data_IF_278785384778
#
_entry.id   IF_278785384778
#
_cell.length_a   1.000
_cell.length_b   1.000
_cell.length_c   1.000
_cell.angle_alpha   90.00
_cell.angle_beta   90.00
_cell.angle_gamma   90.00
#
_symmetry.space_group_name_H-M   'P 1'
#
loop_
_entity.id
_entity.type
_entity.pdbx_description
1 polymer ?
#
# COMPACT_ATOMS: atom_id res chain seq x y z
N UNK A 1 -30.06 -1.15 -21.14
CA UNK A 1 -29.78 -1.84 -23.16
C UNK A 1 -28.20 -1.21 -22.88
N UNK A 2 -27.05 -1.99 -22.66
CA UNK A 2 -25.82 -2.02 -22.85
C UNK A 2 -25.88 -1.14 -24.58
N UNK A 3 -25.13 0.15 -24.89
CA UNK A 3 -24.91 0.82 -25.90
C UNK A 3 -24.15 -0.58 -27.01
N UNK A 4 -24.97 -0.78 -28.04
CA UNK A 4 -24.54 -1.90 -28.49
C UNK A 4 -22.70 -1.27 -29.53
N UNK A 5 -22.72 -0.42 -29.29
CA UNK A 5 -21.14 0.45 -29.42
C UNK A 5 -20.38 -0.03 -28.38
N UNK A 6 -20.45 0.00 -26.95
CA UNK A 6 -19.61 -0.46 -26.34
C UNK A 6 -19.28 -1.77 -26.31
N UNK A 7 -20.62 -2.50 -26.46
CA UNK A 7 -20.63 -4.39 -26.94
C UNK A 7 -19.65 -5.04 -28.06
N UNK A 8 -19.79 -3.85 -28.99
CA UNK A 8 -18.82 -4.16 -30.25
C UNK A 8 -17.71 -4.24 -29.89
N UNK A 9 -17.38 -2.81 -29.36
CA UNK A 9 -15.81 -2.28 -28.87
C UNK A 9 -14.99 -3.36 -28.01
N UNK A 10 -15.94 -3.87 -27.03
CA UNK A 10 -15.19 -4.73 -26.40
C UNK A 10 -15.04 -6.48 -26.63
N UNK A 11 -16.13 -6.61 -27.31
CA UNK A 11 -15.59 -7.90 -28.61
C UNK A 11 -14.46 -7.40 -29.40
N UNK A 12 -14.54 -6.64 -30.10
CA UNK A 12 -13.07 -5.99 -30.30
C UNK A 12 -12.05 -6.12 -30.04
N UNK A 13 -11.54 -6.11 -28.74
CA UNK A 13 -10.58 -6.33 -28.13
C UNK A 13 -9.72 -7.75 -28.10
N UNK A 14 -10.22 -8.84 -28.28
CA UNK A 14 -9.64 -9.87 -28.43
C UNK A 14 -10.73 -11.13 -27.75
N UNK A 15 -10.52 -12.32 -27.81
CA UNK A 15 -11.21 -13.28 -27.27
C UNK A 15 -10.34 -14.64 -26.30
N UNK A 16 -10.75 -15.01 -25.60
CA UNK A 16 -9.28 -16.45 -24.67
C UNK A 16 -9.45 -17.53 -25.03
N UNK A 17 -8.95 -18.40 -26.16
CA UNK A 17 -9.04 -19.75 -26.38
C UNK A 17 -8.00 -20.32 -25.48
N UNK A 18 -8.70 -20.98 -24.68
CA UNK A 18 -7.80 -22.05 -23.52
C UNK A 18 -7.18 -20.81 -22.25
N UNK A 19 -6.28 -20.96 -22.71
CA UNK A 19 -4.93 -20.05 -21.36
C UNK A 19 -4.57 -18.92 -22.05
N UNK A 20 -4.67 -18.76 -23.42
CA UNK A 20 -4.43 -18.06 -24.46
C UNK A 20 -5.43 -16.45 -25.16
N UNK A 21 -4.70 -14.97 -24.45
CA UNK A 21 -5.71 -14.25 -25.08
C UNK A 21 -5.17 -14.30 -26.51
N UNK A 22 -6.23 -14.07 -27.56
CA UNK A 22 -5.62 -13.45 -28.97
C UNK A 22 -6.42 -11.81 -29.27
N UNK A 23 -5.53 -11.36 -29.04
CA UNK A 23 -5.44 -9.87 -29.59
C UNK A 23 -6.13 -9.44 -31.06
N UNK A 24 -7.89 -9.17 -30.97
CA UNK A 24 -8.11 -8.90 -32.23
C UNK A 24 -7.35 -7.60 -33.16
N UNK A 25 -7.34 -7.37 -34.67
CA UNK A 25 -6.49 -6.39 -35.23
C UNK A 25 -6.38 -5.21 -34.73
N UNK A 26 -7.91 -4.81 -34.60
CA UNK A 26 -7.99 -3.39 -33.97
C UNK A 26 -8.18 -3.23 -32.25
N UNK A 27 -7.48 -4.29 -31.67
CA UNK A 27 -7.39 -3.65 -30.44
C UNK A 27 -6.91 -2.75 -29.70
N UNK A 28 -5.70 -1.64 -30.21
CA UNK A 28 -5.60 -0.59 -30.19
C UNK A 28 -6.52 0.66 -30.62
N UNK A 29 -7.56 0.48 -31.58
CA UNK A 29 -8.34 1.41 -32.11
C UNK A 29 -9.30 1.15 -30.99
N UNK A 30 -9.57 0.25 -30.79
CA UNK A 30 -10.79 -0.15 -29.92
C UNK A 30 -10.68 0.25 -28.61
N UNK A 31 -9.37 -0.07 -27.81
CA UNK A 31 -8.59 1.00 -26.94
C UNK A 31 -9.37 2.02 -26.82
N UNK A 32 -8.28 2.62 -27.82
CA UNK A 32 -8.39 4.37 -28.45
C UNK A 32 -10.41 4.79 -28.27
N UNK A 33 -11.21 3.98 -28.77
CA UNK A 33 -12.49 4.45 -28.51
C UNK A 33 -13.58 4.40 -27.02
N UNK A 34 -13.14 3.45 -26.35
CA UNK A 34 -13.14 3.19 -25.30
C UNK A 34 -12.69 4.23 -24.58
N UNK A 35 -11.53 4.94 -24.58
CA UNK A 35 -10.74 5.99 -24.06
C UNK A 35 -11.69 7.25 -24.72
N UNK A 36 -11.92 7.44 -26.06
CA UNK A 36 -13.19 8.33 -26.43
C UNK A 36 -14.44 8.54 -25.81
N UNK A 37 -15.30 7.14 -25.80
CA UNK A 37 -16.24 7.30 -25.48
C UNK A 37 -16.47 7.42 -24.05
N UNK A 38 -15.10 7.37 -23.03
CA UNK A 38 -14.95 7.71 -21.42
C UNK A 38 -14.49 9.38 -21.85
N UNK A 39 -14.52 10.05 -22.88
CA UNK A 39 -13.85 11.70 -22.95
C UNK A 39 -15.45 12.40 -23.40
N UNK A 40 -16.78 11.81 -24.27
CA UNK A 40 -17.84 12.23 -24.85
C UNK A 40 -18.77 12.00 -23.74
N UNK A 41 -18.82 13.66 -22.95
CA UNK A 41 -20.34 13.27 -22.21
C UNK A 41 -21.63 13.56 -23.01
N UNK A 42 -22.63 12.56 -23.15
CA UNK A 42 -23.96 12.88 -23.75
C UNK A 42 -25.10 12.37 -22.41
N UNK A 43 -25.68 13.34 -22.37
CA UNK A 43 -26.89 13.72 -21.16
C UNK A 43 -27.31 13.26 -20.92
N UNK A 44 -27.72 11.76 -21.78
CA UNK A 44 -28.35 10.48 -21.25
C UNK A 44 -28.06 9.43 -21.01
N UNK A 45 -27.62 8.88 -19.58
CA UNK A 45 -27.42 7.79 -19.25
C UNK A 45 -26.05 7.34 -19.48
N UNK A 46 -24.56 7.87 -19.52
CA UNK A 46 -23.37 7.23 -19.30
C UNK A 46 -22.60 6.90 -18.42
N UNK A 47 -22.44 8.01 -17.26
CA UNK A 47 -21.54 7.78 -16.10
C UNK A 47 -21.70 6.32 -15.95
N UNK A 48 -23.04 5.47 -15.28
CA UNK A 48 -23.03 4.21 -15.03
C UNK A 48 -22.43 3.11 -16.06
N UNK A 49 -22.64 3.10 -17.19
CA UNK A 49 -21.38 2.18 -17.97
C UNK A 49 -19.64 2.67 -17.95
N UNK A 50 -19.68 3.58 -18.19
CA UNK A 50 -18.45 4.50 -17.76
C UNK A 50 -17.98 4.33 -16.56
N UNK A 51 -18.38 4.17 -15.50
CA UNK A 51 -18.02 3.76 -13.68
C UNK A 51 -18.03 2.35 -13.81
N UNK A 52 -19.03 0.95 -14.63
CA UNK A 52 -18.54 -0.24 -14.17
C UNK A 52 -17.59 -0.39 -15.24
N UNK A 53 -17.25 0.31 -16.45
CA UNK A 53 -15.74 0.10 -16.99
C UNK A 53 -14.95 0.08 -15.88
N UNK A 54 -14.51 1.23 -15.85
CA UNK A 54 -13.52 1.67 -15.34
C UNK A 54 -13.22 0.71 -13.57
N UNK A 55 -14.03 0.62 -12.50
CA UNK A 55 -14.46 -0.61 -11.97
C UNK A 55 -13.16 -1.85 -12.53
N UNK A 56 -13.82 -2.27 -13.63
CA UNK A 56 -13.44 -3.51 -14.18
C UNK A 56 -11.75 -3.39 -14.71
N UNK A 57 -11.62 -2.33 -15.34
CA UNK A 57 -10.38 -1.79 -15.75
C UNK A 57 -8.98 -1.32 -14.68
N UNK A 58 -9.46 -0.98 -13.54
CA UNK A 58 -8.66 -1.04 -12.33
C UNK A 58 -8.74 -1.82 -11.24
N UNK A 59 -9.30 -2.80 -11.70
CA UNK A 59 -9.23 -4.36 -10.98
C UNK A 59 -7.55 -4.72 -10.87
N UNK A 60 -7.18 -5.53 -9.28
CA UNK A 60 -6.09 -5.48 -8.71
C UNK A 60 -5.53 -6.21 -9.99
N UNK A 61 -4.24 -6.34 -10.44
CA UNK A 61 -3.30 -7.59 -11.19
C UNK A 61 -3.57 -8.71 -10.46
N UNK A 62 -3.24 -8.60 -8.84
CA UNK A 62 -3.46 -9.88 -8.58
C UNK A 62 -4.64 -10.81 -8.87
N UNK A 63 -5.48 -10.09 -8.48
CA UNK A 63 -6.98 -10.92 -9.27
C UNK A 63 -7.19 -11.21 -10.36
N UNK A 64 -6.89 -10.35 -11.15
CA UNK A 64 -7.05 -10.75 -13.00
C UNK A 64 -6.20 -11.84 -12.78
N UNK A 65 -5.26 -12.30 -12.55
CA UNK A 65 -4.67 -13.58 -13.17
C UNK A 65 -3.81 -14.59 -11.52
N UNK A 66 -5.02 -14.21 -10.88
CA UNK A 66 -5.36 -15.11 -9.58
C UNK A 66 -3.76 -15.00 -8.90
N UNK A 67 -2.89 -14.09 -9.21
CA UNK A 67 -1.55 -14.46 -8.34
C UNK A 67 -0.46 -13.98 -9.09
N UNK A 68 0.88 -13.66 -9.08
CA UNK A 68 1.93 -13.61 -9.73
C UNK A 68 2.63 -14.42 -10.56
N UNK A 69 2.39 -14.43 -11.83
CA UNK A 69 2.65 -15.71 -12.59
C UNK A 69 4.04 -15.82 -12.88
N UNK A 70 4.89 -17.46 -12.75
CA UNK A 70 5.80 -17.78 -12.85
C UNK A 70 6.27 -17.71 -13.91
N UNK A 71 5.60 -18.19 -14.81
CA UNK A 71 5.98 -18.07 -16.40
C UNK A 71 6.56 -16.54 -16.93
N UNK A 72 7.63 -16.81 -17.52
CA UNK A 72 7.91 -15.25 -18.25
C UNK A 72 7.45 -14.46 -19.03
N UNK A 73 6.36 -15.26 -19.99
CA UNK A 73 5.58 -14.29 -21.03
C UNK A 73 4.10 -13.57 -20.10
N UNK A 74 3.29 -14.89 -19.32
CA UNK A 74 2.47 -14.10 -18.28
C UNK A 74 2.99 -13.38 -17.34
N UNK A 75 4.31 -13.41 -16.86
CA UNK A 75 4.77 -12.62 -16.04
C UNK A 75 4.57 -10.99 -16.82
N UNK A 76 5.36 -11.18 -17.99
CA UNK A 76 5.30 -9.44 -18.78
C UNK A 76 4.08 -8.92 -19.00
N UNK A 77 2.78 -10.22 -19.32
CA UNK A 77 1.62 -9.55 -19.27
C UNK A 77 0.99 -9.04 -17.85
N UNK A 78 1.28 -9.83 -16.45
CA UNK A 78 1.27 -9.31 -15.92
C UNK A 78 1.89 -7.48 -14.81
N UNK A 79 2.99 -7.21 -15.67
CA UNK A 79 4.10 -6.17 -15.55
C UNK A 79 3.13 -5.33 -16.23
N UNK A 80 2.55 -5.87 -17.31
CA UNK A 80 1.84 -4.56 -18.53
C UNK A 80 0.53 -4.17 -17.76
N UNK A 81 -0.05 -5.30 -17.32
CA UNK A 81 -1.03 -4.48 -16.64
C UNK A 81 -1.18 -3.53 -15.27
N UNK A 82 -0.18 -3.55 -14.92
CA UNK A 82 0.37 -3.46 -13.52
C UNK A 82 0.55 -1.92 -13.70
N UNK A 83 1.68 -1.86 -15.07
CA UNK A 83 2.06 -0.41 -15.60
C UNK A 83 0.65 0.83 -15.83
N UNK A 84 0.00 -0.23 -16.96
CA UNK A 84 -1.52 0.54 -17.24
C UNK A 84 -2.02 0.55 -15.73
N UNK A 85 -2.15 -0.12 -14.55
CA UNK A 85 -2.99 0.81 -13.39
C UNK A 85 -2.62 1.84 -12.67
N UNK A 86 -0.97 1.49 -12.72
CA UNK A 86 -0.18 3.05 -12.51
C UNK A 86 -0.62 4.25 -12.92
N UNK A 87 -0.35 4.27 -14.77
CA UNK A 87 -0.86 5.39 -15.34
C UNK A 87 -2.57 5.57 -14.98
N UNK A 88 -3.42 4.80 -14.66
CA UNK A 88 -4.76 5.30 -13.90
C UNK A 88 -4.83 5.71 -13.02
N UNK A 89 -3.90 5.39 -11.79
CA UNK A 89 -3.10 5.80 -10.53
C UNK A 89 -3.41 7.58 -10.65
N UNK A 90 -2.44 7.73 -11.77
CA UNK A 90 -2.10 9.05 -11.92
C UNK A 90 -2.77 10.20 -12.31
N UNK A 91 -3.99 9.24 -13.60
CA UNK A 91 -4.74 10.02 -14.11
C UNK A 91 -6.14 10.20 -13.27
N UNK A 92 -6.17 9.70 -11.86
CA UNK A 92 -7.48 10.08 -10.88
C UNK A 92 -6.43 10.88 -10.35
N UNK A 93 -5.39 11.29 -10.18
CA UNK A 93 -5.00 12.49 -9.09
C UNK A 93 -5.26 13.79 -9.56
N UNK A 94 -6.57 13.45 -9.91
CA UNK A 94 -7.36 14.91 -10.28
C UNK A 94 -8.62 15.43 -9.29
N UNK A 95 -8.63 16.77 -9.21
CA UNK A 95 -9.54 17.04 -8.05
C UNK A 95 -11.07 16.74 -8.90
N UNK A 96 -11.07 17.35 -10.06
CA UNK A 96 -12.47 17.18 -10.91
C UNK A 96 -12.67 15.87 -11.11
N UNK A 97 -11.84 14.76 -10.78
CA UNK A 97 -12.68 13.27 -10.79
C UNK A 97 -12.79 12.96 -9.71
N UNK A 98 -12.19 12.83 -8.78
CA UNK A 98 -12.98 12.90 -7.44
C UNK A 98 -14.25 14.05 -7.10
N UNK A 99 -14.40 15.20 -7.59
CA UNK A 99 -15.36 15.58 -7.54
C UNK A 99 -16.60 15.16 -8.08
N UNK A 100 -16.61 14.70 -9.56
CA UNK A 100 -18.01 13.93 -10.52
C UNK A 100 -18.05 12.71 -9.28
N UNK A 101 -17.10 12.11 -8.96
CA UNK A 101 -17.67 10.45 -7.80
C UNK A 101 -17.96 11.43 -6.58
N UNK A 102 -17.62 12.55 -5.75
CA UNK A 102 -18.49 12.70 -4.90
C UNK A 102 -19.62 13.53 -4.54
N UNK A 103 -19.87 14.08 -5.80
CA UNK A 103 -21.30 14.98 -6.28
C UNK A 103 -22.16 13.88 -6.45
N UNK A 104 -22.17 12.94 -7.32
CA UNK A 104 -22.61 11.61 -7.46
C UNK A 104 -22.91 10.46 -6.67
N UNK A 105 -21.74 10.27 -5.40
CA UNK A 105 -22.02 9.64 -4.16
C UNK A 105 -23.00 11.08 -3.36
N UNK A 106 -22.58 11.87 -3.01
CA UNK A 106 -23.64 12.96 -2.15
C UNK A 106 -24.97 12.87 -2.96
N UNK A 107 -25.36 12.98 -4.09
CA UNK A 107 -26.40 12.74 -4.70
C UNK A 107 -27.19 11.72 -4.25
N UNK A 108 -27.08 10.27 -4.60
CA UNK A 108 -27.40 9.59 -4.19
C UNK A 108 -27.46 9.00 -2.70
N UNK A 109 -26.97 9.89 -1.74
CA UNK A 109 -26.64 9.71 -0.51
C UNK A 109 -28.14 10.38 0.15
N UNK A 110 -28.30 11.39 -0.64
CA UNK A 110 -29.38 12.41 -0.49
C UNK A 110 -30.93 11.81 -0.06
N UNK A 111 -30.83 10.15 -1.06
CA UNK A 111 -32.16 9.52 -0.82
C UNK A 111 -32.11 8.65 0.12
N UNK A 112 -32.96 8.59 0.72
CA UNK A 112 -33.33 7.71 1.80
C UNK A 112 -33.05 6.46 1.42
N UNK A 113 -32.17 5.44 2.55
CA UNK A 113 -32.01 4.32 1.94
C UNK A 113 -32.97 3.15 1.50
N UNK A 114 -34.40 3.26 1.83
CA UNK A 114 -35.35 2.58 2.06
C UNK A 114 -36.07 3.36 0.45
N UNK A 115 -35.70 4.69 -0.33
CA UNK A 115 -36.31 4.98 -1.38
C UNK A 115 -35.50 4.63 -2.60
N UNK A 116 -34.09 4.37 -2.31
CA UNK A 116 -33.31 4.10 -3.08
C UNK A 116 -33.65 2.73 -3.65
N UNK A 117 -33.29 2.65 -4.92
CA UNK A 117 -33.47 1.52 -5.93
C UNK A 117 -32.12 0.28 -6.20
N UNK A 118 -32.25 -0.72 -6.93
CA UNK A 118 -31.20 -1.50 -6.52
C UNK A 118 -29.85 -0.88 -7.26
N UNK A 119 -30.38 -0.22 -8.16
CA UNK A 119 -29.48 0.54 -9.60
C UNK A 119 -28.65 1.73 -8.80
N UNK A 120 -29.20 2.33 -7.75
CA UNK A 120 -28.78 3.07 -7.10
C UNK A 120 -27.63 2.63 -6.09
N UNK A 121 -28.17 1.63 -5.37
CA UNK A 121 -26.70 0.60 -4.59
C UNK A 121 -25.97 0.57 -5.06
N UNK A 122 -26.22 -0.22 -6.17
CA UNK A 122 -25.05 -0.66 -6.96
C UNK A 122 -24.08 0.83 -8.09
N UNK A 123 -24.73 1.80 -7.77
CA UNK A 123 -24.04 2.88 -8.27
C UNK A 123 -23.15 3.37 -7.32
N UNK A 124 -23.63 3.25 -5.58
CA UNK A 124 -22.53 3.34 -4.55
C UNK A 124 -21.27 2.62 -4.68
N UNK A 125 -21.97 1.40 -4.51
CA UNK A 125 -20.92 0.04 -4.89
C UNK A 125 -20.20 0.56 -5.55
N UNK A 126 -20.28 0.55 -6.94
CA UNK A 126 -18.85 0.86 -8.12
C UNK A 126 -18.42 2.02 -7.46
N UNK A 127 -19.30 3.00 -6.86
CA UNK A 127 -18.28 4.49 -6.54
C UNK A 127 -16.86 4.13 -5.86
N UNK A 128 -17.33 3.36 -4.83
CA UNK A 128 -16.55 3.00 -3.59
C UNK A 128 -15.72 1.97 -4.48
N UNK A 129 -16.22 0.86 -4.94
CA UNK A 129 -15.03 0.42 -5.78
C UNK A 129 -13.92 0.93 -6.62
N UNK A 130 -14.62 1.56 -7.11
CA UNK A 130 -13.45 2.52 -8.22
C UNK A 130 -12.41 3.31 -7.06
N UNK A 131 -12.90 4.05 -6.14
CA UNK A 131 -12.15 4.53 -5.24
C UNK A 131 -11.12 3.75 -4.58
N UNK A 132 -11.43 2.64 -4.22
CA UNK A 132 -10.90 1.36 -3.35
C UNK A 132 -9.96 0.77 -4.36
N UNK A 133 -10.14 0.85 -5.78
CA UNK A 133 -8.83 0.24 -6.78
C UNK A 133 -7.72 1.42 -6.86
N UNK A 134 -8.46 2.64 -7.51
CA UNK A 134 -7.46 3.65 -7.20
C UNK A 134 -6.21 3.56 -6.47
N UNK A 135 -6.92 3.78 -4.67
CA UNK A 135 -6.37 3.69 -3.69
C UNK A 135 -5.44 2.20 -3.95
N UNK A 136 -5.87 1.02 -4.10
CA UNK A 136 -4.63 0.23 -3.90
C UNK A 136 -3.79 -0.05 -5.01
N UNK A 137 -3.82 0.48 -5.53
CA UNK A 137 -3.00 0.62 -6.92
C UNK A 137 -1.64 0.90 -5.86
N UNK A 138 -0.70 -0.15 -6.37
CA UNK A 138 0.91 0.21 -5.54
C UNK A 138 1.70 1.06 -6.50
N UNK A 139 2.80 2.06 -5.87
CA UNK A 139 3.47 2.79 -5.85
C UNK A 139 4.79 1.79 -7.13
N UNK A 140 4.90 2.38 -7.77
CA UNK A 140 5.98 2.69 -8.83
C UNK A 140 7.33 2.84 -8.36
N UNK A 141 8.39 2.43 -7.42
CA UNK A 141 9.54 2.68 -6.86
C UNK A 141 10.65 3.17 -7.57
N UNK A 142 10.46 2.56 -9.06
CA UNK A 142 11.63 3.21 -9.96
C UNK A 142 11.29 4.62 -10.63
N UNK A 143 9.91 4.70 -10.78
CA UNK A 143 9.73 5.73 -11.60
C UNK A 143 9.48 6.94 -10.29
N UNK A 144 9.43 6.26 -9.30
CA UNK A 144 9.06 7.07 -7.76
C UNK A 144 10.29 7.45 -7.11
N UNK A 145 11.61 7.56 -7.67
CA UNK A 145 12.94 8.15 -7.53
C UNK A 145 13.50 9.72 -7.98
N UNK A 146 12.10 10.27 -7.81
CA UNK A 146 12.25 11.74 -7.73
C UNK A 146 12.19 12.18 -6.81
N UNK A 147 13.12 13.33 -6.51
CA UNK A 147 13.16 13.75 -5.52
C UNK A 147 12.54 14.16 -4.39
N UNK A 148 12.83 13.89 -3.24
CA UNK A 148 12.44 13.87 -2.01
C UNK A 148 10.82 14.94 -1.36
N UNK A 149 11.44 16.06 -2.42
CA UNK A 149 10.14 16.43 -2.21
C UNK A 149 8.91 16.93 -3.03
N UNK A 150 8.86 15.69 -4.37
CA UNK A 150 7.62 15.57 -5.17
C UNK A 150 6.47 15.35 -4.74
N UNK A 151 5.89 15.10 -4.67
CA UNK A 151 4.41 14.88 -3.91
C UNK A 151 4.08 13.25 -4.48
N UNK A 152 4.31 12.32 -3.45
CA UNK A 152 3.87 10.45 -4.69
C UNK A 152 2.36 10.99 -5.42
N UNK A 153 2.44 10.39 -5.82
CA UNK A 153 0.40 9.44 -6.87
C UNK A 153 -0.11 10.18 -5.93
N UNK A 154 0.20 8.78 -4.65
CA UNK A 154 -0.92 8.53 -3.67
C UNK A 154 -1.18 9.70 -2.80
N UNK A 155 -0.20 10.80 -2.66
CA UNK A 155 -0.38 11.88 -1.73
C UNK A 155 -0.92 12.91 -2.26
N UNK A 156 -0.87 13.02 -3.83
CA UNK A 156 -1.96 13.84 -4.92
C UNK A 156 -3.45 13.34 -4.96
N UNK A 157 -3.83 11.48 -4.79
CA UNK A 157 -5.21 11.01 -4.56
C UNK A 157 -5.52 11.82 -3.27
N UNK A 158 -4.95 11.90 -1.89
CA UNK A 158 -5.08 11.91 -0.94
C UNK A 158 -5.69 13.47 -0.76
N UNK A 159 -4.67 14.13 -1.61
CA UNK A 159 -5.08 15.81 -1.52
C UNK A 159 -6.78 15.96 -2.16
N UNK A 160 -6.77 15.32 -3.73
CA UNK A 160 -7.63 15.45 -4.53
C UNK A 160 -9.08 15.04 -3.77
N UNK A 161 -9.04 13.36 -3.45
CA UNK A 161 -10.02 13.00 -2.33
C UNK A 161 -10.43 14.46 -0.97
N UNK A 162 -9.60 14.86 -0.33
CA UNK A 162 -9.62 15.86 0.59
C UNK A 162 -10.84 16.97 -0.52
N UNK A 163 -10.20 17.40 -0.91
CA UNK A 163 -10.48 18.91 -2.29
C UNK A 163 -12.18 18.44 -2.67
N UNK A 164 -12.47 17.31 -2.79
CA UNK A 164 -13.80 16.89 -3.62
C UNK A 164 -14.79 16.79 -2.58
N UNK A 165 -14.38 16.97 -0.83
CA UNK A 165 -15.55 16.56 -0.38
C UNK A 165 -15.37 14.74 -0.01
N UNK A 166 -15.28 13.62 -0.48
CA UNK A 166 -15.77 12.53 -0.16
C UNK A 166 -14.87 12.02 0.89
N UNK A 167 -13.89 12.57 1.27
CA UNK A 167 -13.62 12.48 3.07
C UNK A 167 -14.83 12.21 3.84
N UNK A 168 -15.92 13.77 3.70
CA UNK A 168 -16.65 13.77 4.75
C UNK A 168 -17.75 12.94 4.58
N UNK A 169 -18.11 12.57 3.16
CA UNK A 169 -19.27 11.24 2.74
C UNK A 169 -18.89 10.05 3.48
N UNK A 170 -17.01 9.79 3.32
CA UNK A 170 -16.43 8.66 4.22
C UNK A 170 -16.99 8.33 5.12
N UNK A 171 -16.68 9.22 6.15
CA UNK A 171 -17.06 9.64 7.53
C UNK A 171 -18.89 9.26 8.20
N UNK A 172 -19.67 10.24 6.54
CA UNK A 172 -20.66 9.78 6.60
C UNK A 172 -21.16 8.53 6.80
N UNK A 173 -20.54 7.81 5.63
CA UNK A 173 -21.06 6.49 5.58
C UNK A 173 -20.77 5.58 6.46
N UNK A 174 -19.41 5.56 7.38
CA UNK A 174 -19.05 4.92 8.74
C UNK A 174 -19.53 5.23 9.58
N UNK A 175 -19.88 6.43 9.87
CA UNK A 175 -20.96 6.46 11.14
C UNK A 175 -23.00 6.20 11.03
N UNK A 176 -22.71 6.58 9.49
CA UNK A 176 -24.61 6.16 9.60
C UNK A 176 -25.11 4.29 9.73
N UNK A 177 -25.82 3.94 10.69
CA UNK A 177 -26.50 3.39 10.54
C UNK A 177 -27.47 2.53 10.32
N UNK A 178 -27.83 3.33 8.79
CA UNK A 178 -28.53 3.02 7.65
C UNK A 178 -27.32 2.37 6.47
N UNK A 179 -26.27 2.93 6.19
CA UNK A 179 -25.45 2.93 5.36
C UNK A 179 -24.07 1.79 6.01
N UNK A 180 -24.88 0.64 6.59
CA UNK A 180 -23.62 -0.23 7.03
C UNK A 180 -23.54 -1.51 6.14
N UNK A 181 -24.41 -1.76 5.04
CA UNK A 181 -24.34 -2.37 4.11
C UNK A 181 -22.62 -2.37 3.43
N UNK A 182 -22.26 -0.76 3.28
CA UNK A 182 -20.75 -0.28 2.91
C UNK A 182 -19.62 -0.61 3.97
N UNK A 183 -20.00 -0.95 4.88
CA UNK A 183 -18.55 -0.97 5.85
C UNK A 183 -17.44 -1.49 5.60
N UNK A 184 -17.47 -2.50 4.66
CA UNK A 184 -15.93 -3.16 4.18
C UNK A 184 -15.56 -2.61 3.32
N UNK A 185 -16.21 -1.36 2.22
CA UNK A 185 -15.91 -0.77 1.33
C UNK A 185 -15.33 0.31 1.99
N UNK A 186 -15.52 1.07 3.21
CA UNK A 186 -15.09 2.52 3.86
C UNK A 186 -14.00 1.60 4.47
N UNK A 187 -13.78 1.11 5.13
CA UNK A 187 -12.89 0.17 5.69
C UNK A 187 -12.04 -0.38 5.03
N UNK A 188 -11.81 -0.48 3.48
CA UNK A 188 -10.94 -0.64 2.58
C UNK A 188 -10.24 0.04 2.49
N UNK A 189 -10.86 1.31 1.69
CA UNK A 189 -10.88 2.54 1.40
C UNK A 189 -10.43 3.14 2.62
N UNK A 190 -10.30 3.55 3.69
CA UNK A 190 -10.11 4.31 4.84
C UNK A 190 -8.65 3.53 4.97
N UNK A 191 -8.36 2.09 5.20
CA UNK A 191 -7.10 1.51 5.51
C UNK A 191 -6.26 1.91 4.50
N UNK A 192 -6.54 2.22 3.23
CA UNK A 192 -5.36 2.58 2.07
C UNK A 192 -4.95 3.87 1.82
N UNK A 193 -6.15 4.70 2.69
CA UNK A 193 -5.40 6.37 2.26
C UNK A 193 -4.53 6.28 3.57
N UNK A 194 -4.68 5.60 4.78
CA UNK A 194 -3.34 5.31 5.67
C UNK A 194 -2.20 4.58 5.68
N UNK A 195 -2.50 3.59 4.50
CA UNK A 195 -1.35 2.74 4.08
C UNK A 195 0.16 3.03 4.38
N UNK A 196 0.46 4.49 3.80
CA UNK A 196 2.10 4.69 3.89
C UNK A 196 2.17 5.61 4.79
N UNK A 197 1.44 5.77 5.84
CA UNK A 197 1.11 6.47 7.05
C UNK A 197 2.02 5.65 8.52
N UNK A 198 2.73 6.17 9.51
CA UNK A 198 2.96 5.46 10.84
C UNK A 198 2.23 6.75 11.40
N UNK A 199 1.63 5.97 12.61
CA UNK A 199 0.50 6.17 13.46
C UNK A 199 0.42 7.18 14.72
N UNK A 200 1.81 6.47 15.61
CA UNK A 200 2.59 7.71 16.05
C UNK A 200 2.98 8.98 15.39
N UNK A 201 3.63 8.78 14.02
CA UNK A 201 4.15 9.96 13.84
C UNK A 201 2.92 10.74 13.68
N UNK A 202 1.98 10.37 12.69
CA UNK A 202 0.99 11.41 12.11
C UNK A 202 0.11 11.69 13.96
N UNK A 203 0.00 11.46 14.81
CA UNK A 203 -0.76 11.88 16.27
C UNK A 203 -0.05 13.10 16.55
N UNK A 204 1.30 12.97 16.03
CA UNK A 204 2.43 14.22 16.56
C UNK A 204 2.57 15.47 15.60
N UNK A 205 1.78 15.41 14.60
CA UNK A 205 1.85 16.41 13.28
C UNK A 205 0.76 17.51 13.81
N UNK A 206 1.34 18.53 13.84
CA UNK A 206 0.47 19.98 13.96
C UNK A 206 0.07 20.69 15.71
N UNK A 207 1.07 19.58 16.37
CA UNK A 207 0.90 20.34 17.63
C UNK A 207 1.44 21.83 17.98
N UNK A 208 1.34 22.78 17.23
CA UNK A 208 1.65 24.17 17.23
C UNK A 208 3.59 24.01 17.31
N UNK A 209 4.21 22.86 17.07
CA UNK A 209 5.91 22.30 17.05
C UNK A 209 6.17 23.14 15.64
N UNK A 210 5.58 23.68 15.23
CA UNK A 210 7.12 24.11 13.16
C UNK A 210 8.26 24.96 13.76
N UNK A 211 8.35 25.56 15.24
CA UNK A 211 9.77 25.36 15.11
C UNK A 211 10.56 24.32 16.20
N UNK A 212 10.28 23.65 16.50
CA UNK A 212 10.66 22.63 17.25
C UNK A 212 10.60 21.40 16.65
N UNK A 213 9.72 21.35 15.55
CA UNK A 213 10.05 20.28 14.20
C UNK A 213 10.78 20.42 13.38
N UNK A 214 10.98 21.89 12.88
CA UNK A 214 12.31 22.34 12.17
C UNK A 214 13.35 21.85 12.81
N UNK A 215 13.77 22.11 14.62
CA UNK A 215 15.19 21.81 15.79
C UNK A 215 15.05 20.61 15.21
N UNK A 216 14.23 19.84 15.46
CA UNK A 216 14.51 18.44 15.67
C UNK A 216 14.59 17.50 14.14
N UNK A 217 14.18 18.16 12.97
CA UNK A 217 14.41 17.48 11.60
C UNK A 217 16.14 18.12 11.33
N UNK A 218 16.22 19.37 11.75
CA UNK A 218 17.64 19.85 11.92
C UNK A 218 18.23 18.87 12.50
N UNK A 219 18.15 18.44 13.76
CA UNK A 219 18.97 17.74 14.64
C UNK A 219 19.06 16.68 14.14
N UNK A 220 18.22 15.63 13.56
CA UNK A 220 18.34 14.83 13.25
C UNK A 220 18.74 14.38 12.16
N UNK A 221 19.29 15.31 10.80
CA UNK A 221 19.94 15.72 9.91
C UNK A 221 21.07 15.72 10.10
N UNK A 222 21.83 16.55 10.94
CA UNK A 222 22.91 16.89 11.35
C UNK A 222 23.38 15.46 12.69
N UNK A 223 22.30 14.20 13.11
CA UNK A 223 23.08 13.48 13.63
C UNK A 223 23.44 12.54 12.32
N UNK A 224 22.27 11.93 11.61
CA UNK A 224 22.97 11.47 10.02
C UNK A 224 23.53 11.88 9.76
N UNK A 225 23.95 13.55 9.25
CA UNK A 225 25.15 13.57 8.50
C UNK A 225 26.67 13.55 9.69
N UNK A 226 26.01 13.36 11.05
CA UNK A 226 27.47 13.41 11.73
C UNK A 226 27.87 11.43 11.54
N UNK A 227 26.26 10.54 11.28
CA UNK A 227 26.78 9.45 11.34
C UNK A 227 27.50 8.79 9.54
N UNK A 228 27.25 9.90 8.93
CA UNK A 228 27.39 9.74 7.03
C UNK A 228 28.97 9.83 7.62
N UNK A 229 29.69 11.28 7.76
CA UNK A 229 30.70 11.33 8.23
C UNK A 229 31.91 10.50 9.19
N UNK A 230 30.99 10.00 9.90
CA UNK A 230 31.78 9.14 10.61
C UNK A 230 31.75 8.01 9.73
N UNK A 231 30.70 7.75 9.62
CA UNK A 231 31.19 6.05 8.46
C UNK A 231 32.21 6.45 7.16
N UNK A 232 32.13 7.51 6.68
CA UNK A 232 33.28 8.08 5.49
C UNK A 232 34.46 8.46 5.89
N UNK A 233 34.86 8.38 7.02
CA UNK A 233 36.07 8.65 8.30
C UNK A 233 36.43 7.39 8.53
N UNK A 234 35.62 6.41 8.75
CA UNK A 234 35.72 5.25 9.09
C UNK A 234 36.49 4.27 8.09
N UNK A 235 35.79 4.53 6.51
CA UNK A 235 35.81 3.77 5.15
C UNK A 235 37.36 4.23 4.69
N UNK A 236 37.51 5.77 5.11
CA UNK A 236 39.12 6.32 4.74
C UNK A 236 39.71 6.15 5.67
N UNK A 237 39.87 5.61 7.23
CA UNK A 237 40.92 4.85 7.87
C UNK A 237 40.91 3.25 7.49
N UNK A 238 40.17 2.53 6.88
CA UNK A 238 39.86 1.44 6.53
C UNK A 238 40.85 1.51 5.36
N UNK A 239 41.18 2.54 4.27
CA UNK A 239 41.76 2.38 3.52
C UNK A 239 43.47 2.64 3.72
N UNK A 240 44.14 2.01 3.04
CA UNK A 240 45.64 2.12 2.76
C UNK A 240 46.03 3.80 2.21
N UNK A 241 46.75 4.32 3.31
CA UNK A 241 47.31 5.31 2.05
C UNK A 241 47.93 5.18 1.12
N UNK A 242 47.93 3.91 0.45
CA UNK A 242 49.07 3.84 -0.26
C UNK A 242 48.15 3.04 -1.60
N UNK A 243 48.31 3.09 -3.11
CA UNK A 243 47.63 2.40 -4.10
C UNK A 243 47.46 0.74 -3.79
N UNK A 244 46.43 -0.01 -4.61
CA UNK A 244 45.98 -1.09 -4.18
C UNK A 244 47.21 -2.39 -4.49
N UNK A 245 47.81 -1.89 -5.13
CA UNK A 245 49.13 -2.26 -5.92
C UNK A 245 50.59 -2.46 -4.70
N UNK A 246 50.18 -1.88 -3.62
CA UNK A 246 51.78 -1.86 -2.89
C UNK A 246 51.43 -3.31 -1.55
N UNK A 247 51.23 -4.39 -2.47
CA UNK A 247 51.38 -5.45 -1.40
C UNK A 247 52.64 -5.74 -0.47
N UNK A 248 52.22 -5.51 1.19
CA UNK A 248 52.97 -5.89 1.82
C UNK A 248 52.66 -7.18 2.91
N UNK A 249 54.00 -8.05 2.69
CA UNK A 249 53.28 -9.50 3.16
C UNK A 249 53.91 -9.16 4.57
N UNK A 250 53.22 -9.81 5.76
CA UNK A 250 53.16 -10.05 7.12
C UNK A 250 53.08 -10.99 7.86
N UNK A 251 53.77 -11.77 8.77
CA UNK A 251 53.76 -13.29 9.50
C UNK A 251 53.52 -12.60 10.49
N UNK A 252 51.90 -12.92 10.87
CA UNK A 252 51.55 -12.96 12.54
C UNK A 252 51.62 -13.76 13.48
N UNK A 253 52.69 -13.58 14.12
CA UNK A 253 53.27 -14.25 15.67
C UNK A 253 52.19 -15.02 16.44
N UNK A 254 52.05 -16.00 16.63
CA UNK A 254 50.79 -16.77 17.72
C UNK A 254 49.72 -16.62 17.52
N UNK A 255 49.51 -16.45 15.92
CA UNK A 255 48.34 -16.98 15.21
C UNK A 255 48.54 -17.84 14.09
N UNK A 256 48.14 -18.92 14.38
CA UNK A 256 48.65 -20.62 13.78
C UNK A 256 47.76 -20.40 12.06
N UNK A 257 48.68 -20.76 11.46
CA UNK A 257 47.81 -21.17 10.16
C UNK A 257 46.76 -22.84 10.02
N UNK A 258 46.36 -23.23 9.18
CA UNK A 258 46.20 -24.41 8.58
C UNK A 258 46.75 -25.70 9.49
N UNK A 259 48.15 -25.38 9.48
CA UNK A 259 49.30 -26.40 10.37
C UNK A 259 49.61 -25.38 11.80
N UNK A 260 50.99 -25.86 12.06
CA UNK A 260 51.53 -25.67 13.22
C UNK A 260 52.55 -23.97 12.80
N UNK A 261 52.24 -23.98 11.68
CA UNK A 261 53.40 -22.00 10.85
C UNK A 261 52.59 -21.19 10.86
N UNK A 262 52.99 -19.82 11.59
CA UNK A 262 52.45 -18.62 11.79
C UNK A 262 51.44 -18.38 10.77
N UNK A 263 50.43 -17.35 10.71
CA UNK A 263 49.84 -17.16 9.83
C UNK A 263 50.50 -15.56 8.19
N UNK A 264 50.77 -16.36 7.16
CA UNK A 264 51.01 -14.59 6.40
C UNK A 264 49.74 -13.77 6.15
N UNK A 265 49.82 -12.56 5.90
CA UNK A 265 48.87 -11.81 5.70
C UNK A 265 49.15 -10.55 4.81
N UNK A 266 48.75 -10.96 3.54
CA UNK A 266 49.18 -10.12 2.68
C UNK A 266 48.04 -8.43 2.11
N UNK A 267 47.57 -7.89 3.30
CA UNK A 267 46.66 -7.05 3.18
C UNK A 267 47.45 -6.08 4.10
N UNK A 268 47.28 -4.90 3.81
CA UNK A 268 47.98 -3.86 4.94
C UNK A 268 47.37 -3.95 6.12
N UNK A 269 48.16 -3.65 6.99
CA UNK A 269 48.26 -4.09 8.76
C UNK A 269 46.44 -3.19 9.25
N UNK A 270 46.78 -2.22 8.90
CA UNK A 270 44.98 -1.31 8.97
C UNK A 270 43.96 -2.22 8.62
N UNK A 271 43.87 -3.92 8.20
CA UNK A 271 43.06 -4.74 7.43
C UNK A 271 43.01 -5.95 8.82
N UNK A 272 44.15 -5.85 9.89
CA UNK A 272 44.89 -6.88 10.77
C UNK A 272 43.55 -6.80 11.64
N UNK A 273 43.41 -5.38 12.48
CA UNK A 273 41.94 -5.70 13.75
C UNK A 273 40.75 -6.30 13.22
N UNK A 274 40.49 -6.13 12.35
CA UNK A 274 38.98 -6.94 11.02
C UNK A 274 39.31 -8.20 10.09
N UNK A 275 40.47 -9.45 10.86
CA UNK A 275 40.81 -10.04 10.50
C UNK A 275 39.83 -11.00 10.50
N UNK A 276 39.65 -12.20 10.10
CA UNK A 276 39.05 -12.87 10.00
C UNK A 276 39.64 -14.04 8.84
N UNK A 277 39.46 -15.69 9.77
CA UNK A 277 39.87 -16.53 8.47
C UNK A 277 38.62 -16.71 7.00
N UNK A 278 37.83 -16.03 7.01
CA UNK A 278 37.11 -16.60 6.28
C UNK A 278 37.27 -15.13 5.21
N UNK A 279 38.18 -14.02 5.45
CA UNK A 279 38.87 -12.49 4.59
C UNK A 279 38.63 -13.22 3.05
N UNK A 280 37.79 -13.05 2.32
CA UNK A 280 38.00 -13.16 0.76
C UNK A 280 37.96 -14.41 0.37
N UNK A 281 37.26 -15.26 1.25
CA UNK A 281 36.42 -16.47 0.37
C UNK A 281 35.30 -15.67 0.34
N UNK A 282 34.76 -16.53 -1.21
CA UNK A 282 33.65 -16.17 -1.73
C UNK A 282 32.65 -16.28 -1.08
N UNK A 283 31.21 -15.42 -0.55
CA UNK A 283 30.11 -15.19 0.50
C UNK A 283 29.50 -16.39 0.07
N UNK A 284 28.76 -17.49 0.49
CA UNK A 284 28.30 -18.59 -0.48
C UNK A 284 26.84 -18.22 0.21
N UNK A 285 26.38 -18.03 -1.66
CA UNK A 285 24.96 -17.58 -1.79
C UNK A 285 23.97 -18.24 -0.52
N UNK A 286 22.86 -17.46 -0.11
CA UNK A 286 22.06 -18.33 0.97
C UNK A 286 21.04 -18.00 0.05
N UNK A 287 20.52 -19.09 0.07
CA UNK A 287 18.94 -19.33 -0.48
C UNK A 287 18.29 -18.79 -0.08
N UNK A 288 17.25 -18.14 -1.38
CA UNK A 288 16.07 -17.10 -1.09
C UNK A 288 15.24 -17.32 0.33
N UNK A 289 14.98 -19.00 0.78
CA UNK A 289 13.99 -19.66 1.79
C UNK A 289 14.55 -19.04 3.46
N UNK A 290 16.12 -18.55 2.86
CA UNK A 290 17.06 -18.48 4.58
C UNK A 290 17.62 -17.16 4.62
N UNK A 291 16.78 -16.43 3.76
CA UNK A 291 17.06 -15.20 4.18
C UNK A 291 16.41 -14.43 5.43
N UNK A 292 16.85 -13.87 6.39
CA UNK A 292 16.40 -13.10 6.66
C UNK A 292 15.19 -12.24 5.91
N UNK A 293 13.94 -12.12 6.21
CA UNK A 293 12.98 -10.92 6.05
C UNK A 293 12.87 -9.64 5.58
N UNK A 294 13.52 -9.10 4.59
CA UNK A 294 13.90 -7.60 4.94
C UNK A 294 12.13 -6.61 5.04
N UNK A 295 12.38 -6.31 6.24
CA UNK A 295 11.46 -5.01 6.47
C UNK A 295 11.66 -4.14 5.14
N UNK A 296 10.04 -4.23 4.78
CA UNK A 296 9.74 -3.65 3.79
C UNK A 296 9.66 -2.01 3.87
N UNK A 297 9.85 -1.51 5.05
CA UNK A 297 9.73 0.16 5.81
C UNK A 297 10.11 1.09 4.97
N UNK A 298 10.29 1.19 3.51
CA UNK A 298 10.70 2.87 3.43
C UNK A 298 9.56 3.46 3.45
N UNK A 299 9.54 4.22 4.70
CA UNK A 299 8.75 5.10 5.21
C UNK A 299 8.90 6.57 4.63
N UNK A 300 8.14 6.50 3.12
CA UNK A 300 8.59 7.90 2.75
C UNK A 300 7.51 8.95 3.40
N UNK A 301 7.38 9.90 4.06
CA UNK A 301 7.22 10.87 4.76
C UNK A 301 6.47 11.76 3.70
N UNK A 302 4.89 12.01 3.74
CA UNK A 302 4.19 12.93 3.48
C UNK A 302 4.14 14.40 3.42
N UNK A 303 3.83 15.10 2.41
CA UNK A 303 3.63 16.40 2.75
C UNK A 303 3.33 16.91 4.07
N UNK A 304 3.50 17.99 4.56
CA UNK A 304 2.65 18.59 5.55
C UNK A 304 2.02 18.88 5.55
N UNK A 305 0.69 19.08 4.76
CA UNK A 305 -0.48 19.89 4.51
C UNK A 305 -1.13 18.46 4.14
N UNK A 306 -0.99 16.89 3.78
CA UNK A 306 -1.42 15.81 3.88
C UNK A 306 -1.67 15.06 5.26
N UNK A 307 -0.24 15.09 5.74
CA UNK A 307 -0.47 14.75 6.93
C UNK A 307 -1.31 15.41 7.75
N UNK A 308 -1.41 16.78 8.02
CA UNK A 308 -2.49 17.30 8.83
C UNK A 308 -4.15 17.40 8.38
N UNK A 309 -4.28 17.27 7.29
CA UNK A 309 -5.32 16.57 6.78
C UNK A 309 -5.48 15.11 7.26
N UNK A 310 -4.90 14.04 7.04
CA UNK A 310 -5.00 12.57 7.34
C UNK A 310 -5.12 12.58 9.33
N UNK A 311 -4.16 13.71 9.80
CA UNK A 311 -4.76 13.77 11.35
C UNK A 311 -5.86 14.17 11.64
N UNK A 312 -6.28 15.28 10.90
CA UNK A 312 -7.53 15.55 11.41
C UNK A 312 -8.43 14.91 11.01
N UNK A 313 -8.74 13.92 9.56
CA UNK A 313 -9.92 12.97 9.34
C UNK A 313 -9.71 11.63 10.52
N UNK A 314 -8.41 11.64 10.83
CA UNK A 314 -8.20 10.33 12.02
C UNK A 314 -8.96 10.67 13.59
N UNK A 315 -8.71 12.03 13.53
CA UNK A 315 -9.12 12.08 14.69
C UNK A 315 -10.79 12.11 15.08
N UNK A 316 -11.38 12.81 13.63
CA UNK A 316 -12.92 12.67 13.69
C UNK A 316 -13.10 11.16 13.62
N UNK A 317 -12.44 10.61 13.00
CA UNK A 317 -13.07 9.04 12.42
C UNK A 317 -12.85 8.10 14.19
N UNK A 318 -11.91 8.66 14.87
CA UNK A 318 -12.31 7.74 15.82
C UNK A 318 -12.96 8.35 17.10
N UNK A 319 -13.59 9.76 16.54
CA UNK A 319 -14.48 10.34 18.09
C UNK A 319 -16.14 10.02 17.04
N UNK A 320 -16.27 9.84 16.33
CA UNK A 320 -17.23 9.38 15.21
C UNK A 320 -18.18 7.89 14.86
N UNK A 321 -16.84 7.69 14.34
CA UNK A 321 -16.82 6.41 13.28
C UNK A 321 -16.71 5.11 14.04
N UNK A 322 -15.31 5.16 14.29
CA UNK A 322 -14.66 3.71 14.60
C UNK A 322 -14.90 2.91 15.61
N UNK A 323 -16.03 3.14 16.47
CA UNK A 323 -16.38 1.76 17.14
C UNK A 323 -17.83 1.34 16.38
N UNK A 324 -18.47 2.10 16.02
CA UNK A 324 -19.80 1.33 15.17
C UNK A 324 -18.86 1.07 13.88
N UNK A 325 -18.37 1.28 12.85
CA UNK A 325 -17.72 1.01 11.64
C UNK A 325 -17.11 -0.42 12.16
N UNK A 326 -16.21 -0.93 13.08
CA UNK A 326 -15.52 -1.95 13.39
C UNK A 326 -16.29 -3.00 13.98
N UNK A 327 -17.55 -2.37 15.23
CA UNK A 327 -18.64 -3.80 15.20
C UNK A 327 -19.52 -4.00 14.23
N UNK A 328 -19.45 -3.50 13.24
CA UNK A 328 -20.36 -3.89 11.88
C UNK A 328 -19.70 -4.62 11.22
N UNK A 329 -18.40 -4.26 11.05
CA UNK A 329 -17.25 -4.98 9.75
C UNK A 329 -17.17 -6.56 10.40
N UNK A 330 -17.02 -5.88 12.03
CA UNK A 330 -16.43 -7.69 12.48
C UNK A 330 -18.13 -9.08 12.72
N UNK A 331 -18.79 -7.95 12.52
CA UNK A 331 -20.64 -8.68 12.71
C UNK A 331 -20.62 -9.35 10.88
N UNK A 332 -20.07 -8.41 9.76
CA UNK A 332 -20.11 -8.95 8.44
C UNK A 332 -19.01 -10.31 8.42
N UNK A 333 -18.37 -9.87 9.11
CA UNK A 333 -17.01 -11.04 8.85
C UNK A 333 -17.37 -12.72 9.86
N UNK A 334 -18.36 -12.66 10.58
CA UNK A 334 -18.68 -13.44 11.42
C UNK A 334 -19.52 -14.31 10.87
N UNK A 335 -20.57 -13.63 10.11
CA UNK A 335 -21.56 -13.86 9.10
C UNK A 335 -21.45 -14.54 7.81
N UNK A 336 -20.31 -14.82 7.67
CA UNK A 336 -19.62 -15.07 6.30
C UNK A 336 -20.21 -14.18 5.27
N UNK A 337 -20.66 -13.11 5.18
CA UNK A 337 -20.89 -11.99 4.04
C UNK A 337 -19.60 -11.54 3.63
N UNK A 338 -18.94 -11.76 3.91
CA UNK A 338 -17.45 -10.97 3.47
C UNK A 338 -16.73 -11.75 2.19
N UNK A 339 -15.85 -11.39 1.47
CA UNK A 339 -15.44 -11.85 0.68
C UNK A 339 -14.13 -12.49 1.64
N UNK A 340 -13.72 -14.00 1.12
CA UNK A 340 -12.30 -14.30 1.52
C UNK A 340 -10.84 -12.92 1.43
N UNK A 341 -10.16 -13.20 2.57
CA UNK A 341 -9.25 -11.84 2.68
C UNK A 341 -9.43 -10.76 3.22
N UNK A 342 -10.88 -10.42 3.11
CA UNK A 342 -11.30 -8.96 3.73
C UNK A 342 -10.87 -8.66 5.41
N UNK A 343 -10.89 -9.92 5.67
CA UNK A 343 -10.10 -9.59 7.41
C UNK A 343 -8.73 -8.84 7.82
N UNK A 344 -8.38 -8.96 6.67
CA UNK A 344 -6.86 -8.06 6.86
C UNK A 344 -6.97 -7.06 6.80
N UNK A 345 -8.02 -5.98 6.31
CA UNK A 345 -8.49 -4.77 6.71
C UNK A 345 -8.49 -4.44 8.34
N UNK A 346 -9.65 -5.20 8.96
CA UNK A 346 -9.71 -5.28 10.22
C UNK A 346 -8.62 -5.62 10.97
N UNK A 347 -7.74 -6.29 10.50
CA UNK A 347 -6.96 -6.34 11.66
C UNK A 347 -5.73 -5.13 11.15
N UNK A 348 -5.41 -4.60 10.14
CA UNK A 348 -4.79 -3.65 9.69
C UNK A 348 -5.51 -2.26 10.62
N UNK A 349 -6.61 -1.84 10.45
CA UNK A 349 -7.44 -0.97 10.77
C UNK A 349 -6.74 -0.62 12.39
N UNK A 350 -7.67 -1.95 13.18
CA UNK A 350 -7.47 -2.52 14.35
C UNK A 350 -6.20 -1.70 15.01
N UNK A 351 -4.49 -2.40 14.39
CA UNK A 351 -3.36 -2.26 15.18
C UNK A 351 -3.41 -0.68 14.77
N UNK A 352 -3.61 -0.06 13.41
CA UNK A 352 -3.37 1.25 12.71
C UNK A 352 -4.03 2.57 13.93
N UNK A 353 -5.24 2.16 13.98
CA UNK A 353 -6.18 3.59 14.88
C UNK A 353 -5.76 2.88 16.05
N UNK A 354 -5.62 1.59 16.51
CA UNK A 354 -5.38 1.96 17.88
C UNK A 354 -4.38 2.26 18.53
N UNK A 355 -3.33 2.52 17.86
CA UNK A 355 -2.29 2.67 17.98
C UNK A 355 -1.64 4.39 17.73
N UNK A 356 -2.99 5.12 16.89
CA UNK A 356 -2.84 6.54 17.03
C UNK A 356 -3.52 7.29 18.41
N UNK A 357 -4.86 6.28 18.32
CA UNK A 357 -5.28 6.67 19.86
C UNK A 357 -4.35 6.68 20.89
N UNK A 358 -4.03 5.56 20.97
CA UNK A 358 -3.16 5.59 22.18
C UNK A 358 -1.94 6.85 22.05
N UNK A 359 -1.12 7.13 20.78
CA UNK A 359 -0.19 8.03 20.43
C UNK A 359 -0.79 9.68 20.81
N UNK A 360 -1.95 9.87 20.24
CA UNK A 360 -3.01 11.11 20.58
C UNK A 360 -2.84 11.31 22.03
N UNK A 361 -2.95 10.21 22.76
CA UNK A 361 -3.46 10.44 24.10
C UNK A 361 -4.88 10.90 24.59
N UNK A 362 -6.19 10.00 22.96
CA UNK A 362 -7.06 10.24 23.58
C UNK A 362 -7.83 9.12 24.42
N UNK A 363 -9.00 9.28 24.54
CA UNK A 363 -9.88 8.57 26.04
C UNK A 363 -9.97 6.94 24.72
N UNK A 364 -9.70 6.27 26.07
CA UNK A 364 -9.50 4.84 25.50
C UNK A 364 -11.39 4.23 25.20
N UNK A 365 -12.32 5.07 25.62
CA UNK A 365 -13.77 4.89 25.07
C UNK A 365 -13.82 4.75 23.34
N UNK A 366 -13.09 5.82 22.78
CA UNK A 366 -12.92 6.02 21.44
C UNK A 366 -12.56 4.72 20.71
N UNK A 367 -12.09 3.48 21.14
CA UNK A 367 -11.81 2.56 20.64
C UNK A 367 -12.30 1.56 21.33
N UNK A 368 -13.59 1.09 22.43
CA UNK A 368 -13.54 0.22 22.79
C UNK A 368 -14.42 -0.88 22.75
N UNK A 369 -14.76 -0.43 21.39
CA UNK A 369 -15.15 -1.76 20.81
C UNK A 369 -14.01 -2.94 20.31
N UNK A 370 -12.99 -2.45 19.88
CA UNK A 370 -11.63 -3.46 19.79
C UNK A 370 -11.17 -3.44 21.18
N UNK A 371 -11.67 -2.86 22.05
CA UNK A 371 -10.95 -3.10 22.99
C UNK A 371 -11.76 -3.84 24.22
N UNK A 372 -11.95 -5.07 23.70
CA UNK A 372 -12.61 -6.11 24.52
C UNK A 372 -12.23 -7.17 24.32
N UNK A 373 -12.53 -8.42 25.68
CA UNK A 373 -12.15 -10.07 25.77
C UNK A 373 -12.84 -10.19 24.41
N UNK A 374 -14.12 -10.10 23.89
CA UNK A 374 -14.56 -10.71 22.22
C UNK A 374 -13.67 -10.28 21.65
N UNK A 375 -13.33 -9.22 21.55
CA UNK A 375 -11.72 -8.95 20.56
C UNK A 375 -10.84 -9.37 20.34
N UNK A 376 -10.22 -9.95 21.52
CA UNK A 376 -8.84 -10.98 21.95
C UNK A 376 -9.62 -11.93 21.27
N UNK A 377 -11.00 -12.61 21.74
CA UNK A 377 -10.72 -13.96 21.62
C UNK A 377 -10.98 -13.72 19.68
N UNK A 378 -11.80 -12.89 19.31
CA UNK A 378 -11.78 -12.80 17.76
C UNK A 378 -10.26 -12.81 16.64
N UNK A 379 -9.67 -12.28 17.08
CA UNK A 379 -7.98 -11.68 16.88
C UNK A 379 -7.24 -13.52 16.99
N UNK A 380 -7.36 -14.00 18.39
CA UNK A 380 -6.88 -15.29 18.56
C UNK A 380 -7.18 -16.26 17.60
N UNK A 381 -8.63 -16.37 17.46
CA UNK A 381 -8.86 -17.26 16.32
C UNK A 381 -8.49 -17.21 15.03
N UNK A 382 -8.77 -16.05 14.72
CA UNK A 382 -7.86 -15.45 13.04
C UNK A 382 -6.36 -15.86 13.00
N UNK A 383 -5.37 -15.57 14.14
CA UNK A 383 -3.84 -16.06 14.32
C UNK A 383 -4.00 -17.38 13.82
N UNK A 384 -4.52 -18.14 15.08
CA UNK A 384 -4.51 -19.43 15.35
C UNK A 384 -4.94 -20.17 13.30
N UNK A 385 -5.68 -19.61 13.22
CA UNK A 385 -6.12 -20.18 11.75
C UNK A 385 -5.42 -20.11 11.03
N UNK A 386 -4.70 -19.00 10.87
CA UNK A 386 -3.25 -18.21 9.85
C UNK A 386 -2.53 -19.56 10.01
N UNK A 387 -2.05 -19.40 11.49
CA UNK A 387 -0.58 -20.38 11.82
C UNK A 387 -0.84 -21.56 10.89
N UNK A 388 -2.28 -22.11 11.14
CA UNK A 388 -2.31 -23.91 10.90
C UNK A 388 -2.71 -23.82 9.29
N UNK A 389 -3.29 -22.64 8.93
CA UNK A 389 -2.65 -22.81 7.11
C UNK A 389 -2.13 -23.06 6.82
N UNK A 390 -1.05 -21.91 7.13
CA UNK A 390 0.67 -21.59 6.81
C UNK A 390 1.21 -22.58 7.02
N UNK A 391 1.11 -24.05 7.69
CA UNK A 391 1.61 -25.38 8.18
C UNK A 391 0.69 -26.36 7.15
N UNK A 392 -0.29 -26.24 6.95
CA UNK A 392 -1.24 -27.06 6.48
C UNK A 392 -1.53 -27.06 4.65
N UNK A 393 -1.34 -25.59 3.91
CA UNK A 393 -1.30 -25.15 2.97
C UNK A 393 0.04 -24.54 2.30
N UNK A 394 0.54 -25.86 1.94
CA UNK A 394 1.89 -25.76 1.38
C UNK A 394 1.88 -24.11 0.07
N UNK A 395 1.11 -24.65 -0.83
CA UNK A 395 1.44 -24.02 -2.30
C UNK A 395 0.86 -21.92 -1.47
N UNK A 396 0.07 -21.79 -0.33
CA UNK A 396 -0.04 -19.91 -0.20
C UNK A 396 0.72 -20.22 0.65
N UNK A 397 1.27 -20.41 1.77
CA UNK A 397 1.73 -19.99 2.65
C UNK A 397 2.57 -18.83 2.95
N UNK A 398 3.36 -18.47 1.62
CA UNK A 398 3.67 -17.13 1.79
C UNK A 398 2.48 -16.13 2.04
N UNK A 399 1.59 -16.34 1.54
CA UNK A 399 0.33 -15.75 1.56
C UNK A 399 -0.50 -15.68 3.13
N UNK A 400 -0.41 -16.80 3.72
CA UNK A 400 -1.14 -16.83 5.29
C UNK A 400 0.05 -16.58 6.10
N UNK A 401 1.43 -16.26 5.99
CA UNK A 401 2.49 -15.63 6.57
C UNK A 401 2.28 -14.33 6.24
N UNK A 402 1.96 -13.32 5.64
CA UNK A 402 1.54 -12.13 5.44
C UNK A 402 0.39 -11.79 5.94
N UNK A 403 -1.11 -12.52 6.10
CA UNK A 403 -2.04 -12.37 7.40
C UNK A 403 -2.04 -12.49 8.62
#
# INVERSE_FOLDING_TARGET
MMNCELLATCSALGYLEGDTYHKEPDCLESVKDLIRYLRHEDETRDVRQQLGLMVNLTQPALLCFGGVPQEPSLRHHFLQVLAYLQAYKEAFASEKAFGVLSEALYELLQLGWEERQEEDNLLIERILLLVRNVLHVPADLEREQRIDDDASVHNRLLWALHLSGLDDLLLFLASSPAEQQWGLHVLEVISLMFRDQSPEQLAGVGQGRLAQERRTDVAELEVLRQREMAEKKTRALQRGNRHSRFGGSYIIQGLKSIGERDLIFHKGLHNLQNYTSDLGKQPRRVPKRRQAARELSVQRRSALNVRLFLRDFCSEFLENCYNRLMGSVKDHLLREKAQQHDETYYMWALAFFMAFNRAASFRPGLVSETLSVRTFHFIEQNLTNYYEMMLTDRKEAASWARR
#
